data_IF_296644081642
#
_entry.id   IF_296644081642
#
_cell.length_a   1.000
_cell.length_b   1.000
_cell.length_c   1.000
_cell.angle_alpha   90.00
_cell.angle_beta   90.00
_cell.angle_gamma   90.00
#
_symmetry.space_group_name_H-M   'P 1'
#
loop_
_entity.id
_entity.type
_entity.pdbx_description
1 polymer ?
#
# COMPACT_ATOMS: atom_id res chain seq x y z
N UNK A 1 12.75 1.39 14.18
CA UNK A 1 12.79 0.37 13.44
C UNK A 1 10.83 0.33 13.35
N UNK A 2 10.37 0.39 12.21
CA UNK A 2 9.06 0.00 12.54
C UNK A 2 8.27 -1.06 12.14
N UNK A 3 7.91 -1.86 13.59
CA UNK A 3 7.20 -2.97 13.47
C UNK A 3 5.83 -3.36 12.32
N UNK A 4 6.31 -3.24 10.62
CA UNK A 4 5.02 -3.21 9.96
C UNK A 4 4.80 -5.10 9.66
N UNK A 5 4.93 -5.39 10.95
CA UNK A 5 4.98 -7.17 10.61
C UNK A 5 4.28 -8.10 11.95
N UNK A 6 4.69 -7.46 13.05
CA UNK A 6 3.86 -7.51 14.25
C UNK A 6 2.32 -6.66 14.58
N UNK A 7 2.45 -5.44 14.16
CA UNK A 7 1.64 -4.78 14.69
C UNK A 7 0.43 -4.42 13.14
N UNK A 8 -0.53 -3.80 13.40
CA UNK A 8 -1.86 -3.63 12.58
C UNK A 8 -1.39 -2.56 11.79
N UNK A 9 -1.71 -1.43 10.80
CA UNK A 9 -2.41 -0.55 10.49
C UNK A 9 -2.73 0.58 11.27
N UNK A 10 -3.83 0.03 12.22
CA UNK A 10 -4.54 0.19 12.60
C UNK A 10 -4.44 0.56 14.55
N UNK A 11 -2.62 0.26 14.41
CA UNK A 11 -1.93 0.14 15.88
C UNK A 11 -1.52 1.65 16.00
N UNK A 12 -2.30 2.03 17.20
CA UNK A 12 -1.88 3.46 17.79
C UNK A 12 -0.42 3.98 17.64
N UNK A 13 0.54 2.81 18.58
CA UNK A 13 1.73 2.68 18.77
C UNK A 13 3.06 2.99 17.54
N UNK A 14 2.09 2.20 16.56
CA UNK A 14 2.67 2.25 14.69
C UNK A 14 2.40 3.67 14.05
N UNK A 15 0.91 3.84 14.63
CA UNK A 15 0.85 5.52 14.14
C UNK A 15 1.73 6.72 14.87
N UNK A 16 2.07 6.79 15.96
CA UNK A 16 2.73 7.63 16.72
C UNK A 16 4.29 7.57 15.83
N UNK A 17 4.45 6.05 15.64
CA UNK A 17 6.18 6.20 15.42
C UNK A 17 5.64 6.90 14.14
N UNK A 18 4.95 6.48 13.16
CA UNK A 18 5.05 6.96 12.20
C UNK A 18 5.15 8.86 12.16
N UNK A 19 3.95 9.53 12.74
CA UNK A 19 4.06 10.65 12.91
C UNK A 19 5.33 11.40 13.37
N UNK A 20 6.14 10.82 14.45
CA UNK A 20 7.31 11.32 15.12
C UNK A 20 8.09 11.30 13.93
N UNK A 21 8.30 9.78 13.51
CA UNK A 21 9.32 9.78 12.12
C UNK A 21 8.91 10.72 10.92
N UNK A 22 8.02 10.96 10.69
CA UNK A 22 7.37 12.17 9.74
C UNK A 22 8.17 13.32 10.09
N UNK A 23 7.08 13.69 11.57
CA UNK A 23 7.78 15.09 11.78
C UNK A 23 9.11 15.56 12.23
N UNK A 24 10.00 14.40 12.50
CA UNK A 24 11.82 14.77 12.68
C UNK A 24 12.71 14.62 11.40
N UNK A 25 11.71 14.94 10.43
CA UNK A 25 12.41 14.96 8.61
C UNK A 25 11.61 15.95 8.13
N UNK A 26 10.53 16.32 8.14
CA UNK A 26 9.70 17.60 7.88
C UNK A 26 9.93 18.90 8.43
N UNK A 27 10.19 19.56 7.54
CA UNK A 27 10.79 21.21 7.85
C UNK A 27 9.24 21.96 8.31
N UNK A 28 9.28 23.11 9.46
CA UNK A 28 8.48 23.73 9.65
C UNK A 28 7.73 23.24 10.42
N UNK A 29 7.76 21.58 11.47
CA UNK A 29 6.80 21.03 11.80
C UNK A 29 6.40 22.20 13.21
N UNK A 30 5.14 21.95 13.57
CA UNK A 30 4.62 22.20 15.22
C UNK A 30 4.18 21.21 15.66
N UNK A 31 3.62 21.31 17.02
CA UNK A 31 3.03 20.29 17.62
C UNK A 31 1.92 19.90 17.08
N UNK A 32 1.70 18.67 16.48
CA UNK A 32 1.15 17.32 16.27
C UNK A 32 1.01 17.67 14.32
N UNK A 33 1.40 18.98 14.36
CA UNK A 33 1.18 18.78 12.61
C UNK A 33 2.62 18.78 11.67
N UNK A 34 2.48 18.02 10.88
CA UNK A 34 3.96 17.62 9.90
C UNK A 34 3.94 18.79 8.84
N UNK A 35 5.31 19.01 9.16
CA UNK A 35 5.45 20.64 8.35
C UNK A 35 5.57 20.18 6.45
N UNK A 36 6.47 20.95 5.83
CA UNK A 36 6.79 20.59 4.47
C UNK A 36 7.88 19.39 4.62
N UNK A 37 6.93 18.33 3.62
CA UNK A 37 8.21 16.94 3.07
C UNK A 37 7.27 15.78 2.15
N UNK A 38 7.91 15.83 1.18
CA UNK A 38 7.40 14.75 0.37
C UNK A 38 7.52 13.17 1.17
N UNK A 39 6.30 12.77 1.06
CA UNK A 39 5.65 11.77 1.59
C UNK A 39 5.91 10.64 0.86
N UNK A 40 6.33 9.54 0.68
CA UNK A 40 6.15 8.37 -0.18
C UNK A 40 5.87 7.02 0.72
N UNK A 41 4.91 6.30 -0.05
CA UNK A 41 3.88 5.37 0.81
C UNK A 41 3.65 3.98 0.12
N UNK A 42 4.49 3.30 0.34
CA UNK A 42 4.04 1.85 -0.41
C UNK A 42 3.22 1.08 0.81
N UNK A 43 2.29 0.04 -0.47
CA UNK A 43 1.37 -1.02 0.25
C UNK A 43 0.73 -0.61 1.62
N UNK A 44 0.91 -1.48 2.98
CA UNK A 44 0.57 -1.44 4.03
C UNK A 44 0.98 0.50 4.61
N UNK A 45 1.87 1.37 4.33
CA UNK A 45 2.24 2.30 4.39
C UNK A 45 1.63 3.92 4.22
N UNK A 46 0.19 3.41 3.33
CA UNK A 46 -0.68 4.37 2.91
C UNK A 46 -2.00 4.19 4.17
N UNK A 47 -2.08 3.10 4.37
CA UNK A 47 -3.11 3.02 5.25
C UNK A 47 -2.26 3.33 7.08
N UNK A 48 -1.13 2.75 6.87
CA UNK A 48 -0.81 3.48 8.41
C UNK A 48 -1.20 5.26 8.60
N UNK A 49 -0.55 5.91 7.20
CA UNK A 49 -0.52 7.60 7.19
C UNK A 49 -1.76 7.62 7.13
N UNK A 50 -2.64 7.20 6.17
CA UNK A 50 -4.01 7.52 6.00
C UNK A 50 -4.84 6.93 8.02
N UNK A 51 -4.46 6.13 8.57
CA UNK A 51 -5.07 5.92 9.65
C UNK A 51 -4.63 6.80 11.01
N UNK A 52 -3.41 7.02 11.06
CA UNK A 52 -2.78 7.99 12.04
C UNK A 52 -3.44 9.73 11.76
N UNK A 53 -3.96 10.01 10.68
CA UNK A 53 -3.90 11.63 10.06
C UNK A 53 -5.69 11.32 10.63
N UNK A 54 -6.31 10.09 10.65
CA UNK A 54 -7.52 9.84 10.42
C UNK A 54 -8.06 9.52 12.07
N UNK A 55 -6.94 9.17 12.60
CA UNK A 55 -7.23 8.83 14.64
C UNK A 55 -6.84 10.38 15.28
N UNK A 56 -6.81 11.55 14.18
CA UNK A 56 -5.84 12.55 15.04
C UNK A 56 -4.72 12.30 16.08
N UNK A 57 -3.67 11.42 14.94
CA UNK A 57 -2.11 10.99 16.07
C UNK A 57 -1.73 12.32 15.34
N UNK A 58 -1.65 12.95 14.14
CA UNK A 58 -0.91 13.94 13.51
C UNK A 58 -2.25 14.50 12.59
N UNK A 59 -1.49 15.49 12.21
CA UNK A 59 -1.90 15.94 10.99
C UNK A 59 -1.25 16.77 9.67
N UNK A 60 -1.40 16.71 8.57
CA UNK A 60 -0.43 17.49 7.31
C UNK A 60 -0.30 18.74 7.27
N UNK A 61 0.52 19.30 7.13
CA UNK A 61 0.54 20.94 7.15
C UNK A 61 0.06 20.82 5.09
N UNK A 62 -0.18 22.26 4.60
CA UNK A 62 -0.47 22.31 3.10
C UNK A 62 0.88 21.77 2.43
N UNK A 63 1.80 21.91 3.27
CA UNK A 63 2.90 21.69 2.35
C UNK A 63 3.86 20.29 2.29
N UNK A 64 2.92 19.48 2.61
CA UNK A 64 3.49 18.01 2.28
C UNK A 64 2.61 17.61 0.92
N UNK A 65 3.40 17.15 0.20
CA UNK A 65 3.74 16.60 -1.42
C UNK A 65 3.24 14.82 -0.30
N UNK A 66 2.14 14.31 -1.07
CA UNK A 66 2.34 12.51 -0.40
C UNK A 66 1.95 12.30 -1.59
N UNK A 67 2.84 11.27 -2.02
CA UNK A 67 2.96 9.90 -3.18
C UNK A 67 2.40 8.73 -2.87
N UNK A 68 1.32 8.13 -3.08
CA UNK A 68 0.89 7.16 -2.41
C UNK A 68 1.26 6.04 -3.73
N UNK A 69 1.42 4.36 -3.03
CA UNK A 69 1.95 3.28 -4.05
C UNK A 69 1.09 2.53 -3.65
N UNK A 70 0.65 1.75 -4.32
CA UNK A 70 0.17 0.43 -4.19
C UNK A 70 -0.94 0.35 -3.12
N UNK A 71 -1.74 1.16 -2.47
CA UNK A 71 -2.26 1.24 -1.33
C UNK A 71 -3.46 0.58 -1.53
N UNK A 72 -3.27 -0.52 -0.12
CA UNK A 72 -4.62 -1.05 0.16
C UNK A 72 -5.57 -0.20 0.53
N UNK A 73 -5.84 0.18 0.08
CA UNK A 73 -7.22 1.81 1.50
C UNK A 73 -8.64 0.97 1.24
N UNK A 74 -9.12 -0.13 0.89
CA UNK A 74 -10.04 -1.45 1.07
C UNK A 74 -9.60 -2.49 1.97
N UNK A 75 -7.91 -2.38 1.95
CA UNK A 75 -7.79 -3.86 2.55
C UNK A 75 -7.30 -4.49 1.16
N UNK A 76 -7.05 -5.54 1.18
CA UNK A 76 -6.61 -6.69 0.10
C UNK A 76 -7.63 -8.31 0.51
N UNK A 77 -8.08 -9.50 -0.52
CA UNK A 77 -8.49 -10.41 -0.66
C UNK A 77 -7.12 -11.31 -0.32
N UNK A 78 -6.27 -10.94 -0.58
CA UNK A 78 -4.73 -11.62 -0.69
C UNK A 78 -4.24 -12.28 1.15
N UNK A 79 -5.06 -10.77 1.70
CA UNK A 79 -4.76 -10.95 3.76
C UNK A 79 -5.93 -12.15 3.78
N UNK A 80 -7.05 -12.07 3.36
CA UNK A 80 -8.45 -13.36 3.47
C UNK A 80 -8.15 -14.68 3.02
N UNK A 81 -6.98 -14.84 1.58
CA UNK A 81 -6.90 -15.91 1.08
C UNK A 81 -5.67 -16.54 2.04
N UNK A 82 -4.62 -15.46 2.65
CA UNK A 82 -3.71 -16.11 3.80
C UNK A 82 -4.29 -16.24 5.10
N UNK A 83 -5.51 -16.09 5.79
CA UNK A 83 -6.61 -16.80 6.76
C UNK A 83 -6.70 -17.94 6.43
N UNK A 84 -7.54 -17.74 5.12
CA UNK A 84 -8.49 -18.86 4.95
C UNK A 84 -7.22 -20.31 4.64
N UNK A 85 -6.29 -20.05 3.89
CA UNK A 85 -5.19 -21.10 4.09
C UNK A 85 -4.64 -21.73 5.34
N UNK A 86 -4.21 -20.46 5.88
CA UNK A 86 -3.54 -20.89 7.64
C UNK A 86 -4.89 -22.03 8.74
N UNK A 87 -5.92 -21.28 7.90
CA UNK A 87 -7.04 -22.18 9.15
C UNK A 87 -7.87 -23.46 8.27
N UNK A 88 -7.54 -23.77 7.09
CA UNK A 88 -8.39 -24.66 6.66
C UNK A 88 -7.25 -26.11 6.50
N UNK A 89 -5.57 -25.67 6.29
CA UNK A 89 -4.69 -26.98 6.64
C UNK A 89 -4.18 -27.15 8.06
N UNK A 90 -4.37 -26.85 8.67
CA UNK A 90 -3.70 -27.23 10.52
C UNK A 90 -2.48 -26.71 10.10
N UNK A 91 -1.81 -26.89 11.28
CA UNK A 91 0.17 -27.35 11.80
C UNK A 91 0.60 -28.06 10.96
N UNK A 92 0.09 -29.22 10.25
CA UNK A 92 0.47 -30.21 9.93
C UNK A 92 0.88 -30.89 8.57
N UNK A 93 0.44 -29.69 7.86
CA UNK A 93 0.65 -30.02 6.45
C UNK A 93 1.37 -28.52 5.66
N UNK A 94 2.17 -27.58 6.34
CA UNK A 94 3.26 -26.77 5.76
C UNK A 94 3.73 -26.81 4.47
N UNK A 95 4.04 -28.09 3.96
CA UNK A 95 4.25 -29.24 2.50
C UNK A 95 3.58 -28.59 1.72
N UNK A 96 2.62 -28.12 2.01
CA UNK A 96 1.05 -28.47 0.83
C UNK A 96 0.25 -27.17 0.48
N UNK A 97 0.87 -26.15 1.36
CA UNK A 97 0.54 -24.44 0.60
C UNK A 97 1.64 -23.96 -0.04
N UNK A 98 1.30 -23.33 -0.91
CA UNK A 98 2.52 -23.08 -1.94
C UNK A 98 3.52 -22.37 -1.25
N UNK A 99 4.84 -22.79 -2.26
CA UNK A 99 6.44 -22.55 -1.00
C UNK A 99 6.47 -21.01 -0.92
N UNK A 100 5.66 -20.06 -1.73
CA UNK A 100 5.55 -18.71 -0.94
C UNK A 100 4.85 -18.29 0.32
N UNK A 101 4.17 -19.15 0.26
CA UNK A 101 3.46 -18.81 2.16
C UNK A 101 4.07 -19.97 3.16
N UNK A 102 4.55 -20.31 3.20
CA UNK A 102 6.05 -21.11 3.92
C UNK A 102 6.47 -20.07 4.83
N UNK A 103 6.41 -19.85 6.32
CA UNK A 103 6.61 -18.92 7.57
C UNK A 103 5.79 -17.35 7.59
N UNK A 104 4.25 -17.44 6.81
CA UNK A 104 3.48 -17.01 6.99
C UNK A 104 2.31 -17.85 7.73
N UNK A 105 2.23 -18.10 8.45
CA UNK A 105 0.89 -19.10 8.85
C UNK A 105 1.73 -19.45 10.47
N UNK A 106 0.57 -19.49 11.59
CA UNK A 106 -0.15 -18.10 11.86
C UNK A 106 -0.21 -16.71 11.26
N UNK A 107 -1.04 -16.01 10.82
CA UNK A 107 -0.64 -14.75 9.80
C UNK A 107 -0.36 -13.74 10.69
N UNK A 108 0.35 -12.98 11.02
CA UNK A 108 0.77 -12.21 11.35
C UNK A 108 -0.50 -10.54 11.81
N UNK A 109 -0.45 -10.14 13.01
CA UNK A 109 -1.38 -9.28 12.63
C UNK A 109 -1.63 -7.94 11.59
N UNK A 110 -0.30 -7.34 11.19
CA UNK A 110 -0.12 -6.48 10.12
C UNK A 110 -1.13 -7.02 8.98
N UNK A 111 -1.01 -8.10 8.72
CA UNK A 111 -1.41 -9.19 7.78
C UNK A 111 -2.91 -9.28 7.57
N UNK A 112 -3.31 -9.42 9.16
CA UNK A 112 -4.90 -9.68 9.07
C UNK A 112 -5.62 -8.31 9.27
N UNK A 113 -4.95 -7.15 9.43
CA UNK A 113 -4.97 -5.73 9.72
C UNK A 113 -5.72 -5.12 7.93
N UNK A 114 -4.82 -5.94 7.42
CA UNK A 114 -5.05 -5.88 5.93
C UNK A 114 -6.48 -6.34 5.12
N UNK A 115 -6.86 -7.21 5.99
CA UNK A 115 -8.47 -8.08 5.33
C UNK A 115 -9.15 -6.94 4.76
N UNK A 116 -10.01 -7.55 3.44
CA UNK A 116 -10.58 -6.91 2.29
C UNK A 116 -11.97 -6.12 4.08
N UNK A 117 -12.27 -5.08 2.97
CA UNK A 117 -12.70 -4.06 4.16
C UNK A 117 -14.67 -4.69 4.04
N UNK A 118 -15.14 -5.50 3.02
CA UNK A 118 -16.21 -6.11 3.24
C UNK A 118 -16.51 -7.68 3.94
N UNK A 119 -15.43 -7.70 4.31
CA UNK A 119 -15.28 -9.48 5.07
C UNK A 119 -15.31 -8.79 6.47
N UNK A 120 -14.45 -7.56 7.02
CA UNK A 120 -14.17 -7.08 8.48
C UNK A 120 -15.15 -6.68 9.45
N UNK A 121 -15.16 -6.71 10.59
CA UNK A 121 -16.17 -5.90 11.03
C UNK A 121 -16.48 -4.16 11.11
N UNK A 122 -17.61 -3.58 11.79
CA UNK A 122 -17.97 -2.47 11.40
C UNK A 122 -17.08 -1.45 11.82
N UNK A 123 -15.77 -1.90 13.20
CA UNK A 123 -15.33 -1.25 13.72
C UNK A 123 -14.08 -0.27 12.63
N UNK A 124 -13.77 -1.80 11.94
CA UNK A 124 -12.68 -1.81 10.65
C UNK A 124 -13.06 -1.18 9.32
N UNK A 125 -14.49 -1.57 9.36
CA UNK A 125 -14.97 -1.15 7.81
C UNK A 125 -15.06 0.49 8.37
N UNK A 126 -15.21 1.45 9.25
CA UNK A 126 -15.04 2.75 9.24
C UNK A 126 -13.88 3.49 9.58
N UNK A 127 -12.63 2.38 9.89
CA UNK A 127 -11.69 3.06 9.82
C UNK A 127 -11.13 3.50 8.63
N UNK A 128 -11.07 2.17 7.47
CA UNK A 128 -10.97 2.30 6.29
C UNK A 128 -11.42 3.50 5.67
N UNK A 129 -13.00 3.74 6.10
CA UNK A 129 -14.22 4.70 5.28
C UNK A 129 -13.13 6.20 5.73
N UNK A 130 -12.70 5.96 7.41
CA UNK A 130 -11.89 7.24 7.63
C UNK A 130 -10.78 7.50 6.84
N UNK A 131 -9.84 6.51 6.90
CA UNK A 131 -8.44 6.60 6.20
C UNK A 131 -8.82 6.71 4.34
N UNK A 132 -10.07 6.67 4.02
CA UNK A 132 -10.11 7.05 2.00
C UNK A 132 -10.52 8.17 2.51
N UNK A 133 -11.00 9.23 3.53
CA UNK A 133 -11.80 10.56 3.48
C UNK A 133 -10.22 10.90 3.55
N UNK A 134 -9.38 11.11 4.68
CA UNK A 134 -7.76 11.14 4.88
C UNK A 134 -7.19 11.45 3.30
N UNK A 135 -7.14 10.21 3.33
CA UNK A 135 -6.56 10.12 1.27
C UNK A 135 -7.03 10.91 0.33
N UNK A 136 -8.57 11.42 0.15
CA UNK A 136 -8.76 12.22 -0.50
C UNK A 136 -8.65 13.42 -0.30
N UNK A 137 -8.60 14.02 0.42
CA UNK A 137 -8.12 15.32 1.39
C UNK A 137 -6.81 15.64 0.90
N UNK A 138 -5.46 14.26 1.22
CA UNK A 138 -4.13 14.57 1.53
C UNK A 138 -3.44 14.37 0.05
N UNK A 139 -3.81 13.39 -0.68
CA UNK A 139 -2.84 12.54 -1.77
C UNK A 139 -2.46 13.57 -3.13
N UNK A 140 -1.05 13.62 -3.29
CA UNK A 140 -1.42 14.56 -4.13
C UNK A 140 -0.90 13.93 -5.84
N UNK A 141 -0.26 12.84 -5.20
CA UNK A 141 -0.10 11.92 -6.23
C UNK A 141 -0.35 10.33 -6.27
N UNK A 142 -0.75 9.12 -7.27
CA UNK A 142 -1.12 7.83 -6.53
C UNK A 142 -0.33 6.87 -7.93
N UNK A 143 -0.18 6.21 -7.53
CA UNK A 143 0.07 4.75 -8.80
C UNK A 143 -0.42 3.41 -8.21
N UNK A 144 -0.79 3.05 -9.18
CA UNK A 144 -2.06 1.44 -9.08
C UNK A 144 -1.20 0.64 -10.09
N UNK A 145 -0.82 -0.57 -9.60
CA UNK A 145 -1.08 -1.54 -10.72
C UNK A 145 -2.15 -2.84 -10.69
N UNK A 146 -1.83 -3.26 -12.23
CA UNK A 146 -3.40 -3.90 -12.82
C UNK A 146 -2.95 -5.03 -13.14
N UNK A 147 -1.81 -5.73 -12.99
CA UNK A 147 -1.53 -6.55 -13.92
C UNK A 147 -0.37 -7.16 -12.33
N UNK A 148 -1.08 -8.86 -11.99
CA UNK A 148 -0.17 -9.17 -10.83
C UNK A 148 1.25 -10.04 -11.15
N UNK A 149 1.32 -10.25 -12.36
CA UNK A 149 2.83 -10.82 -13.44
C UNK A 149 3.78 -9.25 -13.40
N UNK A 150 3.18 -8.02 -13.32
CA UNK A 150 4.06 -6.42 -14.27
C UNK A 150 5.10 -6.84 -14.92
N UNK A 151 5.79 -6.50 -14.42
CA UNK A 151 7.37 -6.55 -15.12
C UNK A 151 7.99 -7.96 -15.48
N UNK A 152 9.08 -8.00 -16.48
CA UNK A 152 9.90 -9.48 -16.12
C UNK A 152 10.52 -9.66 -15.13
N UNK A 153 10.52 -10.11 -13.87
CA UNK A 153 11.02 -10.21 -12.89
C UNK A 153 11.20 -11.69 -11.99
N UNK A 154 11.91 -12.01 -11.17
CA UNK A 154 11.83 -12.55 -9.89
C UNK A 154 10.06 -12.92 -8.85
N UNK A 155 9.41 -11.65 -9.35
CA UNK A 155 8.46 -11.67 -8.41
C UNK A 155 7.17 -11.85 -9.51
N UNK A 156 7.25 -12.06 -10.96
CA UNK A 156 6.29 -12.25 -11.52
C UNK A 156 5.26 -13.28 -11.35
N UNK A 157 6.10 -14.15 -11.84
CA UNK A 157 5.56 -15.50 -11.71
C UNK A 157 4.73 -15.72 -10.37
N UNK A 158 5.40 -15.53 -9.14
CA UNK A 158 4.83 -15.44 -7.65
C UNK A 158 3.49 -14.86 -7.85
N UNK A 159 3.44 -13.62 -8.22
CA UNK A 159 2.76 -12.64 -7.62
C UNK A 159 1.53 -12.96 -8.93
N UNK A 160 1.88 -13.35 -10.28
CA UNK A 160 0.63 -13.67 -10.61
C UNK A 160 -0.30 -14.83 -10.48
N UNK A 161 0.12 -15.49 -10.02
CA UNK A 161 -0.13 -17.10 -9.14
C UNK A 161 -0.89 -16.56 -8.02
N UNK A 162 -0.41 -15.50 -6.81
CA UNK A 162 -1.12 -15.19 -5.94
C UNK A 162 -2.99 -14.44 -6.43
N UNK A 163 -1.94 -13.90 -7.46
CA UNK A 163 -3.16 -12.57 -7.89
C UNK A 163 -4.60 -13.95 -8.23
N UNK A 164 -3.94 -14.76 -9.25
CA UNK A 164 -4.95 -15.58 -9.60
C UNK A 164 -5.91 -16.63 -8.74
N UNK A 165 -5.19 -16.69 -7.15
CA UNK A 165 -5.95 -17.44 -5.94
C UNK A 165 -7.02 -16.72 -5.31
N UNK A 166 -6.86 -14.89 -5.14
CA UNK A 166 -6.79 -14.53 -4.30
C UNK A 166 -8.84 -13.69 -4.84
N UNK A 167 -8.79 -14.43 -6.08
CA UNK A 167 -10.22 -13.44 -6.21
C UNK A 167 -10.47 -12.32 -6.43
N UNK A 168 -9.72 -11.25 -6.69
CA UNK A 168 -9.88 -9.93 -7.05
C UNK A 168 -11.21 -9.31 -7.71
N UNK A 169 -11.91 -8.20 -6.88
CA UNK A 169 -12.99 -8.10 -7.40
C UNK A 169 -12.53 -7.00 -9.24
N UNK A 170 -11.21 -6.51 -8.90
CA UNK A 170 -11.04 -6.08 -10.21
C UNK A 170 -9.59 -6.12 -10.70
N UNK A 171 -8.91 -5.31 -11.33
CA UNK A 171 -7.58 -5.93 -11.68
C UNK A 171 -6.66 -5.94 -10.89
N UNK A 172 -5.60 -6.22 -10.92
CA UNK A 172 -4.73 -5.89 -9.34
C UNK A 172 -3.41 -5.80 -9.70
N UNK A 173 -2.54 -5.57 -8.76
CA UNK A 173 -1.14 -6.06 -8.77
C UNK A 173 0.03 -7.47 -8.11
N UNK A 174 -1.46 -7.77 -7.78
CA UNK A 174 -0.83 -9.27 -7.27
C UNK A 174 -1.33 -9.54 -6.01
N UNK A 175 -1.37 -7.75 -5.25
CA UNK A 175 -1.61 -8.30 -3.75
C UNK A 175 -2.84 -6.96 -3.38
N UNK A 176 -3.07 -6.05 -4.28
CA UNK A 176 -4.58 -5.45 -4.41
C UNK A 176 -4.84 -4.67 -5.26
N UNK A 177 -6.14 -4.56 -5.46
CA UNK A 177 -6.77 -4.78 -6.79
C UNK A 177 -6.97 -2.69 -6.88
N UNK A 178 -7.14 -2.87 -7.99
CA UNK A 178 -7.49 -1.44 -8.57
C UNK A 178 -8.79 -0.37 -7.44
N UNK A 179 -9.99 -1.01 -7.40
CA UNK A 179 -10.79 -0.15 -6.84
C UNK A 179 -10.28 0.07 -5.10
N UNK A 180 -9.18 -0.92 -4.41
CA UNK A 180 -8.79 -0.81 -3.27
C UNK A 180 -7.57 -0.20 -3.22
N UNK A 181 -6.77 0.36 -4.41
CA UNK A 181 -5.68 1.01 -4.61
C UNK A 181 -6.15 2.37 -4.87
N UNK A 182 -7.29 2.61 -5.59
CA UNK A 182 -7.77 3.83 -6.30
C UNK A 182 -9.68 5.10 -4.98
N UNK A 183 -9.80 3.82 -4.61
CA UNK A 183 -10.75 4.52 -3.60
C UNK A 183 -10.30 5.99 -2.54
N UNK A 184 -10.78 6.69 -2.78
CA UNK A 184 -10.83 8.01 -2.25
C UNK A 184 -10.15 9.03 -3.27
N UNK A 185 -9.98 8.34 -4.41
CA UNK A 185 -9.41 8.74 -5.39
C UNK A 185 -10.27 8.96 -6.45
N UNK A 186 -10.37 10.32 -7.78
CA UNK A 186 -11.11 10.52 -8.91
C UNK A 186 -10.18 9.85 -9.55
N UNK A 187 -11.05 8.38 -9.81
CA UNK A 187 -10.63 7.44 -10.82
C UNK A 187 -10.59 7.79 -12.24
N UNK A 188 -11.26 9.11 -12.65
CA UNK A 188 -10.81 9.64 -14.00
C UNK A 188 -9.15 10.44 -14.17
N UNK A 189 -8.77 10.64 -13.23
CA UNK A 189 -7.13 11.22 -13.18
C UNK A 189 -6.26 10.22 -13.02
N UNK A 190 -6.77 8.89 -13.60
CA UNK A 190 -5.86 7.59 -13.59
C UNK A 190 -5.79 7.11 -14.84
N UNK A 191 -4.22 7.26 -15.32
CA UNK A 191 -3.92 7.09 -16.56
C UNK A 191 -2.32 6.85 -16.88
N UNK A 192 -2.10 6.67 -18.16
CA UNK A 192 -0.48 6.79 -18.14
C UNK A 192 0.60 7.62 -17.62
N UNK A 193 1.57 7.54 -18.01
CA UNK A 193 2.93 8.42 -17.65
C UNK A 193 2.47 10.01 -17.42
N UNK A 194 1.72 10.63 -18.39
CA UNK A 194 1.21 12.02 -17.96
C UNK A 194 -0.10 12.65 -17.26
N UNK A 195 -0.79 11.32 -16.65
CA UNK A 195 -1.93 11.67 -15.76
C UNK A 195 -1.31 12.00 -14.56
N UNK A 196 -2.56 12.35 -13.71
CA UNK A 196 -2.49 13.02 -12.27
C UNK A 196 -1.92 11.51 -11.30
N UNK A 197 -2.78 10.79 -11.54
CA UNK A 197 -2.29 9.55 -10.77
C UNK A 197 -2.17 8.19 -12.15
N UNK A 198 -0.95 7.68 -12.31
CA UNK A 198 -0.47 6.99 -12.36
C UNK A 198 -0.78 5.19 -12.66
N UNK A 199 -1.75 4.57 -13.34
CA UNK A 199 -1.92 3.01 -13.69
C UNK A 199 -1.13 2.47 -14.60
N UNK A 200 -1.14 1.34 -14.17
CA UNK A 200 -0.12 0.59 -15.73
C UNK A 200 -0.24 -1.30 -15.06
N UNK A 201 0.03 -2.06 -15.94
CA UNK A 201 0.55 -3.29 -15.95
C UNK A 201 1.88 -3.47 -15.15
N UNK A 202 1.66 -3.26 -14.13
CA UNK A 202 2.79 -3.05 -13.22
C UNK A 202 2.48 -4.30 -11.73
N UNK A 203 3.08 -5.11 -11.17
CA UNK A 203 2.98 -5.55 -9.99
C UNK A 203 3.20 -5.20 -8.67
N UNK A 204 2.80 -5.43 -7.97
CA UNK A 204 2.92 -4.61 -6.27
C UNK A 204 4.45 -4.37 -5.89
N UNK A 205 5.20 -5.51 -6.04
CA UNK A 205 7.05 -5.17 -6.30
C UNK A 205 7.65 -4.03 -7.28
N UNK A 206 6.94 -3.93 -8.28
CA UNK A 206 7.41 -3.05 -9.49
C UNK A 206 7.12 -1.21 -9.04
N UNK A 207 6.09 -1.49 -8.19
CA UNK A 207 5.37 0.06 -7.31
C UNK A 207 6.59 0.06 -6.39
N UNK A 208 7.53 -0.66 -6.05
CA UNK A 208 8.39 -0.10 -4.99
C UNK A 208 9.84 0.94 -5.90
N UNK A 209 9.49 0.75 -6.80
CA UNK A 209 11.09 1.38 -8.00
C UNK A 209 12.02 0.31 -7.78
N UNK A 210 12.71 -0.27 -7.25
CA UNK A 210 13.34 -1.51 -7.37
C UNK A 210 13.64 -1.98 -7.85
N UNK A 211 13.09 -2.81 -8.94
CA UNK A 211 13.78 -2.66 -10.38
C UNK A 211 13.84 -1.97 -11.13
N UNK A 212 14.79 -2.59 -12.18
CA UNK A 212 14.79 -1.22 -13.08
C UNK A 212 13.82 -0.84 -14.06
N UNK A 213 13.98 -0.21 -15.12
CA UNK A 213 12.80 0.04 -16.45
C UNK A 213 12.85 -1.26 -17.31
N UNK A 214 11.40 -1.36 -17.27
CA UNK A 214 10.94 -2.93 -17.49
C UNK A 214 11.22 -2.95 -19.55
N UNK A 215 11.67 -3.52 -20.09
CA UNK A 215 12.16 -3.82 -21.77
C UNK A 215 11.24 -3.63 -22.68
N UNK A 216 9.74 -2.78 -22.50
CA UNK A 216 9.27 -2.48 -23.77
C UNK A 216 7.96 -1.55 -22.93
N UNK A 217 7.60 -0.77 -23.79
CA UNK A 217 6.43 -0.41 -23.53
C UNK A 217 6.98 1.20 -23.03
N UNK A 218 6.56 2.56 -22.96
CA UNK A 218 6.42 3.94 -22.53
C UNK A 218 5.55 3.86 -21.46
N UNK A 219 5.11 3.19 -21.14
CA UNK A 219 3.94 2.84 -19.55
C UNK A 219 5.45 2.01 -18.43
N UNK A 220 6.44 1.35 -19.20
CA UNK A 220 7.14 0.73 -18.63
C UNK A 220 8.36 1.67 -18.24
N UNK A 221 8.82 2.55 -18.17
CA UNK A 221 10.14 3.61 -18.33
C UNK A 221 9.76 4.35 -17.50
N UNK A 222 10.45 4.65 -16.72
CA UNK A 222 10.96 6.28 -15.95
C UNK A 222 10.46 7.21 -16.98
N UNK A 223 9.54 7.85 -16.44
CA UNK A 223 10.61 9.84 -16.97
C UNK A 223 11.73 9.85 -16.51
N UNK A 224 12.57 10.30 -17.91
CA UNK A 224 13.85 10.66 -17.67
C UNK A 224 14.19 12.33 -16.93
N UNK A 225 14.53 12.45 -16.10
CA UNK A 225 14.20 13.50 -15.34
C UNK A 225 14.95 13.72 -13.88
N UNK A 226 15.93 14.03 -13.63
CA UNK A 226 16.79 15.04 -12.41
C UNK A 226 16.64 14.49 -11.31
N UNK A 227 17.55 14.25 -10.76
CA UNK A 227 17.67 14.08 -9.49
C UNK A 227 16.91 14.76 -8.51
N UNK A 228 16.08 14.36 -7.48
CA UNK A 228 15.21 15.19 -6.57
C UNK A 228 16.21 14.93 -5.22
N UNK A 229 16.98 16.12 -5.09
CA UNK A 229 17.27 16.60 -3.92
C UNK A 229 16.07 16.73 -3.41
N UNK A 230 15.42 15.89 -2.35
CA UNK A 230 13.88 17.03 -1.77
C UNK A 230 14.09 15.59 -0.54
N UNK A 231 13.92 15.77 1.20
CA UNK A 231 13.46 15.18 1.92
C UNK A 231 12.34 14.08 1.34
N UNK A 232 12.89 12.95 1.37
CA UNK A 232 11.95 11.73 1.25
C UNK A 232 11.83 10.59 1.80
N UNK A 233 10.07 10.35 2.84
CA UNK A 233 10.70 9.99 3.55
C UNK A 233 9.07 8.83 3.07
N UNK A 234 10.08 7.45 2.79
CA UNK A 234 9.62 6.13 2.06
C UNK A 234 9.00 5.56 3.53
N UNK A 235 7.89 5.33 3.45
CA UNK A 235 7.39 4.35 4.27
C UNK A 235 6.79 3.02 3.52
N UNK A 236 7.25 2.03 3.56
CA UNK A 236 7.11 0.23 3.36
C UNK A 236 5.94 -0.36 4.11
#
# INVERSE_FOLDING_TARGET
HWDTVSQGWDDAALQHEFCKAAADVATQSSSGVIGSLILVTHSMGNVIASGAIASNVCTFSNDVTWVSLASPQQGSQVANLLQQQCLKEGWSNILKVPLSWVGYCPPARAYLSLQHQSTVNAANQAAFVAGQRTRREHVSHAACGVSGFGLNSIYSEPLALVDKMASHASASDGFVDFNSCSVGLNTKDFGGASSKHYVGPLNHADLTFRMGDGWWGDNRKRSSGSSVCCNAFILK
#
